data_IF_798762643463
#
_entry.id   IF_798762643463
#
_cell.length_a   1.000
_cell.length_b   1.000
_cell.length_c   1.000
_cell.angle_alpha   90.00
_cell.angle_beta   90.00
_cell.angle_gamma   90.00
#
_symmetry.space_group_name_H-M   'P 1'
#
loop_
_entity.id
_entity.type
_entity.pdbx_description
1 polymer ?
#
# COMPACT_ATOMS: atom_id res chain seq x y z
N UNK A 1 -12.44 -7.77 34.38
CA UNK A 1 -12.88 -7.11 33.46
C UNK A 1 -13.46 -7.54 31.73
N UNK A 2 -14.22 -8.30 31.44
CA UNK A 2 -14.95 -8.38 29.99
C UNK A 2 -14.86 -7.30 28.90
N UNK A 3 -13.89 -7.42 28.24
CA UNK A 3 -13.96 -6.11 27.26
C UNK A 3 -15.32 -6.42 26.84
N UNK A 4 -15.87 -5.02 26.86
CA UNK A 4 -17.25 -4.50 26.03
C UNK A 4 -16.99 -5.02 24.52
N UNK A 5 -17.95 -5.87 23.64
CA UNK A 5 -17.55 -5.79 22.07
C UNK A 5 -17.35 -4.58 21.49
N UNK A 6 -16.22 -4.46 21.18
CA UNK A 6 -16.17 -2.76 20.56
C UNK A 6 -16.53 -2.94 19.46
N UNK A 7 -17.76 -1.84 19.35
CA UNK A 7 -18.63 -1.50 18.07
C UNK A 7 -18.49 -1.50 17.01
N UNK A 8 -17.84 -1.99 16.16
CA UNK A 8 -17.57 -2.05 14.81
C UNK A 8 -18.40 -1.18 13.72
N UNK A 9 -17.40 -0.28 13.30
CA UNK A 9 -18.67 0.43 12.30
C UNK A 9 -18.94 -0.10 10.94
N UNK A 10 -20.62 -0.16 11.05
CA UNK A 10 -20.74 -0.84 9.95
C UNK A 10 -19.87 -1.02 8.43
N UNK A 11 -19.09 -0.16 8.29
CA UNK A 11 -18.18 -0.50 6.74
C UNK A 11 -17.26 -1.55 7.23
N UNK A 12 -16.64 -1.42 8.18
CA UNK A 12 -15.75 -2.63 8.72
C UNK A 12 -16.59 -4.24 8.94
N UNK A 13 -17.58 -3.85 9.17
CA UNK A 13 -18.57 -5.27 9.06
C UNK A 13 -19.08 -5.91 7.16
N UNK A 14 -19.22 -4.98 7.11
CA UNK A 14 -19.42 -4.78 5.53
C UNK A 14 -18.36 -5.53 4.77
N UNK A 15 -17.04 -4.89 5.09
CA UNK A 15 -15.77 -5.26 4.27
C UNK A 15 -15.18 -6.23 5.33
N UNK A 16 -15.33 -7.22 6.17
CA UNK A 16 -15.17 -7.63 7.26
C UNK A 16 -14.21 -9.20 6.54
N UNK A 17 -14.72 -9.94 5.23
CA UNK A 17 -14.29 -10.95 4.73
C UNK A 17 -12.91 -9.89 3.89
N UNK A 18 -12.45 -9.05 3.52
CA UNK A 18 -11.69 -8.22 2.75
C UNK A 18 -10.26 -8.96 3.04
N UNK A 19 -9.81 -8.89 4.49
CA UNK A 19 -8.67 -9.49 4.69
C UNK A 19 -8.87 -11.67 3.89
N UNK A 20 -9.54 -11.21 4.64
CA UNK A 20 -9.89 -13.40 4.33
C UNK A 20 -10.08 -13.25 3.13
N UNK A 21 -10.00 -12.74 2.01
CA UNK A 21 -10.61 -13.01 0.32
C UNK A 21 -9.27 -12.52 0.18
N UNK A 22 -8.23 -11.68 0.67
CA UNK A 22 -7.06 -11.04 -0.17
C UNK A 22 -6.13 -12.49 0.45
N UNK A 23 -6.09 -12.77 1.72
CA UNK A 23 -5.34 -13.93 2.23
C UNK A 23 -5.31 -14.81 1.37
N UNK A 24 -6.66 -15.27 1.10
CA UNK A 24 -6.70 -16.81 0.23
C UNK A 24 -6.46 -16.33 -0.97
N UNK A 25 -6.26 -15.32 -1.63
CA UNK A 25 -5.80 -15.10 -3.06
C UNK A 25 -4.45 -15.27 -3.21
N UNK A 26 -3.32 -14.80 -2.11
CA UNK A 26 -2.04 -14.69 -2.56
C UNK A 26 -1.52 -15.94 -1.77
N UNK A 27 -1.90 -16.25 -0.13
CA UNK A 27 -1.36 -17.13 0.41
C UNK A 27 -2.12 -18.94 0.01
N UNK A 28 -1.12 -19.49 -0.03
CA UNK A 28 -2.16 -20.98 -0.51
C UNK A 28 -1.60 -22.21 0.17
N UNK A 29 -0.33 -21.79 1.32
CA UNK A 29 0.31 -22.98 2.05
C UNK A 29 -0.54 -22.89 3.54
N UNK A 30 -1.12 -24.24 3.95
CA UNK A 30 -2.26 -23.58 5.04
C UNK A 30 -1.13 -23.92 6.66
N UNK A 31 -0.19 -24.00 6.19
CA UNK A 31 1.21 -24.24 7.64
C UNK A 31 1.67 -23.06 7.05
N UNK A 32 1.39 -22.27 6.58
CA UNK A 32 3.09 -20.89 6.32
C UNK A 32 2.47 -19.86 7.35
N UNK A 33 3.38 -19.52 8.36
CA UNK A 33 3.22 -18.07 9.40
C UNK A 33 3.78 -16.94 8.15
N UNK A 34 2.54 -16.04 8.18
CA UNK A 34 2.43 -14.86 7.94
C UNK A 34 3.02 -13.89 8.60
N UNK A 35 3.87 -12.75 7.85
CA UNK A 35 4.14 -11.81 8.80
C UNK A 35 3.97 -10.54 8.64
N UNK A 36 3.29 -9.54 9.70
CA UNK A 36 2.83 -8.35 9.45
C UNK A 36 3.42 -7.22 10.19
N UNK A 37 3.30 -6.43 9.78
CA UNK A 37 3.69 -4.64 10.46
C UNK A 37 2.96 -3.82 10.44
N UNK A 38 2.66 -3.68 11.91
CA UNK A 38 1.87 -2.42 12.47
C UNK A 38 2.89 -1.21 12.40
N UNK A 39 2.51 0.16 11.73
CA UNK A 39 3.14 1.05 11.44
C UNK A 39 2.36 2.01 11.70
N UNK A 40 2.33 2.92 13.22
CA UNK A 40 1.85 4.26 13.58
C UNK A 40 2.01 5.53 11.96
N UNK A 41 0.95 5.57 11.54
CA UNK A 41 0.61 5.90 10.35
C UNK A 41 -0.22 7.44 10.65
N UNK A 42 -1.04 7.67 11.35
CA UNK A 42 -1.95 8.65 11.97
C UNK A 42 -1.03 10.02 12.14
N UNK A 43 -0.78 11.14 11.60
CA UNK A 43 -0.21 12.76 11.78
C UNK A 43 -0.82 13.27 12.80
N UNK A 44 0.02 13.16 13.76
CA UNK A 44 0.04 13.94 14.65
C UNK A 44 -0.70 15.54 14.51
N UNK A 45 -2.07 16.01 15.08
CA UNK A 45 -2.20 16.99 14.82
C UNK A 45 -1.02 17.92 15.41
N UNK A 46 -0.95 19.20 15.12
CA UNK A 46 0.21 19.98 15.82
C UNK A 46 -0.82 20.75 16.52
N UNK A 47 -0.22 21.15 17.53
CA UNK A 47 -1.06 21.82 18.64
C UNK A 47 -1.34 23.19 18.04
N UNK A 48 -2.24 23.89 17.82
CA UNK A 48 -2.70 25.29 17.79
C UNK A 48 -2.45 25.77 18.83
N UNK A 49 -1.34 26.66 18.78
CA UNK A 49 -0.78 27.54 19.84
C UNK A 49 0.68 27.40 20.61
N UNK A 50 1.70 27.23 20.10
CA UNK A 50 2.83 28.28 21.12
C UNK A 50 4.29 28.54 20.52
N UNK A 51 4.71 29.12 20.32
CA UNK A 51 6.07 29.75 19.66
C UNK A 51 7.05 28.99 20.28
N UNK A 52 7.59 28.03 19.22
CA UNK A 52 8.79 27.89 19.22
C UNK A 52 9.70 27.52 18.12
N UNK A 53 10.31 28.19 17.42
CA UNK A 53 11.33 28.01 16.12
C UNK A 53 12.53 27.50 16.79
N UNK A 54 12.41 25.62 16.86
CA UNK A 54 13.41 24.88 16.97
C UNK A 54 13.61 23.80 15.67
N UNK A 55 14.20 23.99 14.69
CA UNK A 55 14.85 23.01 13.80
C UNK A 55 14.97 21.87 15.06
N UNK A 56 14.58 20.74 14.61
CA UNK A 56 14.70 19.34 15.03
C UNK A 56 14.59 18.32 14.10
N UNK A 57 15.65 17.97 12.91
CA UNK A 57 15.66 16.48 12.43
C UNK A 57 15.43 15.55 13.40
N UNK A 58 14.23 14.83 13.24
CA UNK A 58 14.16 13.44 14.29
C UNK A 58 13.72 12.94 13.32
N UNK A 59 14.09 11.68 12.47
CA UNK A 59 14.00 10.45 12.50
C UNK A 59 13.78 9.35 13.50
N UNK A 60 13.02 10.09 14.23
CA UNK A 60 12.52 9.09 15.86
C UNK A 60 11.46 8.25 15.46
N UNK A 61 11.68 6.79 15.01
CA UNK A 61 10.57 5.87 15.25
C UNK A 61 8.95 5.67 15.01
N UNK A 62 8.71 5.89 13.48
CA UNK A 62 7.24 5.46 13.77
C UNK A 62 7.41 3.71 14.33
N UNK A 63 6.70 3.45 15.40
CA UNK A 63 6.85 2.23 16.57
C UNK A 63 6.78 1.22 15.33
N UNK A 64 7.11 0.63 14.80
CA UNK A 64 6.47 -0.97 13.76
C UNK A 64 6.99 -2.09 14.88
N UNK A 65 5.40 -2.40 14.99
CA UNK A 65 4.97 -3.63 15.52
C UNK A 65 5.00 -4.80 14.62
N UNK A 66 6.21 -6.23 14.40
CA UNK A 66 6.50 -7.17 14.26
C UNK A 66 4.95 -7.92 14.45
N UNK A 67 4.85 -8.42 13.70
CA UNK A 67 3.52 -9.47 14.39
C UNK A 67 3.21 -10.64 13.33
N UNK A 68 2.91 -11.90 13.53
CA UNK A 68 2.63 -13.67 12.85
C UNK A 68 1.48 -14.10 13.01
N UNK A 69 1.44 -15.02 12.73
CA UNK A 69 0.38 -16.42 12.94
C UNK A 69 0.12 -16.92 11.90
N UNK A 70 0.31 -18.11 11.65
CA UNK A 70 0.18 -19.19 10.91
C UNK A 70 -1.68 -19.48 10.29
N UNK A 71 -1.33 -19.03 8.88
CA UNK A 71 -2.97 -18.86 7.56
C UNK A 71 -3.71 -19.65 8.44
N UNK A 72 -3.53 -21.50 8.64
CA UNK A 72 -4.61 -21.89 9.39
C UNK A 72 -5.26 -21.69 10.54
N UNK A 73 -4.88 -20.78 11.39
CA UNK A 73 -5.24 -20.05 12.38
C UNK A 73 -5.74 -18.90 12.26
N UNK A 74 -5.53 -18.05 11.35
CA UNK A 74 -6.53 -16.72 10.93
C UNK A 74 -7.52 -16.61 11.28
N UNK A 75 -8.30 -15.61 11.93
CA UNK A 75 -9.89 -15.31 11.88
C UNK A 75 -10.22 -14.97 10.13
N UNK A 76 -11.62 -15.60 9.66
CA UNK A 76 -11.91 -15.26 8.84
C UNK A 76 -12.58 -13.45 8.82
N UNK A 77 -12.54 -13.00 9.77
CA UNK A 77 -13.24 -11.42 9.65
C UNK A 77 -12.16 -10.70 10.57
N UNK A 78 -12.51 -9.61 10.09
CA UNK A 78 -11.37 -8.52 10.55
C UNK A 78 -11.68 -8.14 11.80
N UNK A 79 -13.23 -7.72 12.66
CA UNK A 79 -13.65 -8.05 13.70
C UNK A 79 -13.02 -8.68 14.81
N UNK A 80 -12.45 -10.10 14.34
CA UNK A 80 -11.56 -10.85 15.29
C UNK A 80 -10.39 -11.27 15.36
N UNK A 81 -9.60 -10.21 14.36
CA UNK A 81 -8.14 -10.76 14.05
C UNK A 81 -7.02 -10.41 15.11
N UNK A 82 -6.86 -11.33 15.89
CA UNK A 82 -5.65 -11.16 16.60
C UNK A 82 -3.96 -11.80 16.23
N UNK A 83 -2.98 -11.32 16.54
CA UNK A 83 -2.03 -11.37 15.56
C UNK A 83 -1.06 -11.49 16.92
N UNK A 84 -0.04 -13.04 16.81
CA UNK A 84 1.12 -12.75 17.91
C UNK A 84 2.30 -12.13 18.02
N UNK A 85 2.30 -10.86 18.77
CA UNK A 85 4.05 -10.43 18.93
C UNK A 85 5.13 -11.35 18.79
N UNK A 86 6.65 -11.00 18.92
CA UNK A 86 7.66 -11.71 19.05
C UNK A 86 7.71 -12.53 20.57
N UNK A 87 7.31 -11.96 21.62
CA UNK A 87 6.81 -12.26 22.78
C UNK A 87 5.41 -12.88 23.18
N UNK A 88 4.93 -13.96 21.75
CA UNK A 88 3.49 -14.36 21.72
C UNK A 88 2.46 -13.49 22.66
N UNK A 89 2.58 -12.11 22.62
CA UNK A 89 1.32 -11.69 22.89
C UNK A 89 0.33 -11.78 22.21
N UNK A 90 -0.79 -12.07 22.26
CA UNK A 90 -1.86 -11.74 21.47
C UNK A 90 -1.96 -9.76 21.08
N UNK A 91 -2.24 -9.34 19.85
CA UNK A 91 -2.42 -8.15 19.67
C UNK A 91 -3.58 -7.79 18.40
N UNK A 92 -4.62 -7.26 19.01
CA UNK A 92 -5.96 -7.26 18.36
C UNK A 92 -5.66 -5.78 17.56
N UNK A 93 -6.16 -6.56 16.08
CA UNK A 93 -5.28 -5.80 14.80
C UNK A 93 -6.63 -4.23 14.78
N UNK A 94 -7.49 -4.75 14.75
CA UNK A 94 -8.66 -3.56 14.40
C UNK A 94 -8.36 -2.41 15.74
N UNK A 95 -8.49 -2.83 17.23
CA UNK A 95 -8.23 -1.82 18.15
C UNK A 95 -6.77 -1.30 17.99
N UNK A 96 -5.82 -2.21 17.08
CA UNK A 96 -4.84 -1.12 16.90
C UNK A 96 -5.04 0.04 15.54
N UNK A 97 -5.31 -0.61 14.80
CA UNK A 97 -5.80 0.30 13.54
C UNK A 97 -6.83 1.48 14.06
N UNK A 98 -7.63 1.34 15.09
CA UNK A 98 -8.30 2.73 15.95
C UNK A 98 -7.20 3.59 16.26
N UNK A 99 -6.47 3.21 17.16
CA UNK A 99 -5.23 3.85 17.60
C UNK A 99 -4.46 4.51 16.53
N UNK A 100 -4.44 4.34 15.22
CA UNK A 100 -3.65 5.03 14.16
C UNK A 100 -2.82 4.52 13.39
N UNK A 101 -2.82 2.89 13.98
CA UNK A 101 -1.72 1.70 13.10
C UNK A 101 -2.27 1.55 11.89
N UNK A 102 -1.67 1.64 10.71
CA UNK A 102 -1.84 0.81 9.87
C UNK A 102 -1.30 -0.64 9.56
N UNK A 103 -1.85 -1.57 9.29
CA UNK A 103 -1.54 -2.74 8.70
C UNK A 103 -0.70 -3.12 7.60
N UNK A 104 0.16 -3.64 7.44
CA UNK A 104 0.91 -4.23 6.75
C UNK A 104 1.31 -5.58 6.57
N UNK A 105 1.76 -6.44 5.77
CA UNK A 105 2.06 -7.70 5.55
C UNK A 105 3.41 -7.69 4.65
N UNK A 106 4.24 -8.69 4.42
CA UNK A 106 5.08 -9.20 3.78
C UNK A 106 4.19 -10.25 2.41
N UNK A 107 4.65 -9.53 1.74
CA UNK A 107 3.97 -10.47 0.75
C UNK A 107 4.45 -11.93 -0.16
N UNK A 108 5.73 -11.88 -0.13
CA UNK A 108 6.28 -12.93 -0.39
C UNK A 108 6.86 -13.74 0.46
N UNK A 109 6.67 -14.99 0.18
CA UNK A 109 6.95 -16.18 1.44
C UNK A 109 8.63 -16.20 1.85
N UNK A 110 8.51 -15.89 3.00
CA UNK A 110 10.12 -16.11 3.61
C UNK A 110 10.07 -17.39 4.70
N UNK A 111 11.16 -18.09 4.55
CA UNK A 111 11.26 -19.68 5.30
C UNK A 111 11.84 -18.86 6.46
N UNK A 112 11.28 -19.74 7.26
CA UNK A 112 11.37 -19.32 9.04
C UNK A 112 12.60 -19.54 8.95
N UNK A 113 13.92 -20.27 9.45
CA UNK A 113 14.87 -20.65 9.56
C UNK A 113 15.89 -19.88 8.69
N UNK A 114 16.10 -19.87 7.45
CA UNK A 114 17.16 -18.56 6.85
C UNK A 114 17.10 -17.29 6.94
N UNK A 115 15.27 -17.44 7.39
CA UNK A 115 14.52 -15.76 6.76
C UNK A 115 14.32 -14.86 5.57
N UNK A 116 15.10 -16.27 4.60
CA UNK A 116 14.97 -15.25 3.14
C UNK A 116 13.67 -15.91 2.50
N UNK A 117 13.61 -14.37 1.49
CA UNK A 117 12.28 -14.90 0.62
C UNK A 117 12.47 -15.99 -0.45
N UNK A 118 11.58 -17.14 -0.22
CA UNK A 118 12.02 -18.64 -0.95
C UNK A 118 11.04 -18.34 -1.94
N UNK A 119 9.83 -17.90 -1.88
CA UNK A 119 8.59 -17.95 -2.90
C UNK A 119 8.08 -16.46 -2.98
N UNK A 120 7.73 -16.01 -4.41
CA UNK A 120 6.84 -15.23 -5.35
C UNK A 120 5.04 -15.68 -5.17
N UNK A 121 4.88 -14.80 -4.05
CA UNK A 121 3.28 -15.12 -3.78
C UNK A 121 2.50 -14.34 -4.82
N UNK A 122 3.07 -12.89 -5.64
CA UNK A 122 1.92 -12.44 -6.47
C UNK A 122 3.73 -11.65 -6.72
N UNK A 123 3.27 -10.94 -8.44
CA UNK A 123 3.50 -9.89 -8.75
C UNK A 123 2.52 -8.82 -8.55
N UNK A 124 3.12 -7.56 -8.20
CA UNK A 124 2.23 -6.39 -7.45
C UNK A 124 2.63 -4.85 -7.70
N UNK A 125 1.39 -4.17 -8.19
CA UNK A 125 2.26 -2.76 -8.62
C UNK A 125 1.29 -1.64 -7.10
N UNK A 126 1.47 -0.25 -7.16
CA UNK A 126 1.42 0.53 -6.15
C UNK A 126 0.97 2.06 -6.98
N UNK A 127 -0.23 2.20 -7.37
CA UNK A 127 -0.40 3.42 -8.08
C UNK A 127 -0.86 3.93 -7.13
N UNK A 128 -0.14 5.28 -7.07
CA UNK A 128 -0.57 6.56 -6.48
C UNK A 128 -0.68 7.81 -7.47
N UNK A 129 -1.95 7.69 -7.53
CA UNK A 129 -2.77 8.80 -8.43
C UNK A 129 -2.72 10.32 -7.63
N UNK A 130 -2.57 10.80 -6.71
CA UNK A 130 -2.67 11.58 -6.04
C UNK A 130 -1.34 12.42 -6.34
N UNK A 131 0.07 12.24 -5.89
CA UNK A 131 1.59 12.77 -5.92
C UNK A 131 2.35 12.84 -7.44
N UNK A 132 2.49 14.20 -7.56
CA UNK A 132 3.47 14.44 -8.66
C UNK A 132 4.62 14.74 -8.07
N UNK A 133 5.78 14.14 -8.57
CA UNK A 133 7.10 14.07 -7.87
C UNK A 133 7.82 14.26 -9.50
N UNK A 134 8.85 15.48 -9.68
CA UNK A 134 9.15 15.51 -10.80
C UNK A 134 10.59 16.54 -10.09
N UNK A 135 11.91 15.77 -10.83
CA UNK A 135 13.08 16.49 -10.48
C UNK A 135 13.22 17.63 -11.77
N UNK A 136 14.16 19.00 -10.91
CA UNK A 136 14.53 20.16 -12.26
C UNK A 136 15.87 20.28 -11.59
N UNK A 137 16.62 20.76 -12.83
CA UNK A 137 17.93 21.01 -12.43
C UNK A 137 18.21 22.52 -12.32
N UNK A 138 16.93 23.60 -12.89
CA UNK A 138 16.94 24.85 -12.64
C UNK A 138 15.47 25.46 -11.60
N UNK A 139 15.72 26.51 -11.15
CA UNK A 139 14.45 27.06 -11.03
C UNK A 139 14.08 27.83 -11.25
N UNK A 140 13.82 28.15 -12.68
CA UNK A 140 13.45 28.68 -13.68
C UNK A 140 12.05 27.72 -14.32
N UNK A 141 13.02 26.35 -14.49
CA UNK A 141 11.79 25.15 -14.88
C UNK A 141 11.08 25.23 -13.73
N UNK A 142 11.45 24.69 -12.32
CA UNK A 142 10.56 24.43 -11.30
C UNK A 142 9.46 25.25 -11.60
N UNK A 143 9.88 26.63 -11.53
CA UNK A 143 8.67 28.05 -11.43
C UNK A 143 7.70 27.77 -12.41
N UNK A 144 8.37 27.31 -13.99
CA UNK A 144 7.50 27.21 -15.08
C UNK A 144 6.57 25.96 -14.74
N UNK A 145 7.00 24.82 -14.42
CA UNK A 145 5.66 23.82 -13.77
C UNK A 145 5.18 24.31 -12.99
N UNK A 146 5.35 25.16 -11.59
CA UNK A 146 4.60 25.34 -10.52
C UNK A 146 3.55 26.62 -11.16
N UNK A 147 3.83 27.00 -11.95
CA UNK A 147 2.56 28.22 -12.39
C UNK A 147 2.05 27.70 -13.49
N UNK A 148 2.21 26.34 -14.49
CA UNK A 148 1.96 25.53 -15.19
C UNK A 148 0.28 24.32 -14.48
N UNK A 149 1.34 23.83 -13.24
CA UNK A 149 0.58 22.94 -12.12
C UNK A 149 -0.95 23.94 -11.85
N UNK A 150 -0.63 24.86 -11.10
CA UNK A 150 -1.43 25.86 -10.72
C UNK A 150 -2.95 26.42 -11.77
N UNK A 151 -2.33 26.37 -12.60
CA UNK A 151 -3.19 27.54 -14.19
C UNK A 151 -4.02 25.97 -14.69
N UNK A 152 -3.86 24.67 -14.61
CA UNK A 152 -4.47 23.89 -15.12
C UNK A 152 -5.75 23.87 -13.60
N UNK A 153 -6.69 23.85 -14.85
CA UNK A 153 -8.11 23.54 -13.91
C UNK A 153 -8.44 21.81 -13.81
N UNK A 154 -8.12 21.25 -14.47
CA UNK A 154 -8.46 19.78 -14.35
C UNK A 154 -6.65 18.89 -13.30
N UNK A 155 -6.20 19.53 -13.36
CA UNK A 155 -5.23 19.22 -12.34
C UNK A 155 -5.36 19.31 -10.45
N UNK A 156 -6.34 20.00 -10.23
CA UNK A 156 -6.50 20.80 -9.22
C UNK A 156 -5.51 20.32 -8.30
N UNK A 157 -4.58 20.85 -8.30
CA UNK A 157 -3.69 21.02 -7.11
C UNK A 157 -3.84 21.76 -5.86
N UNK A 158 -3.83 20.69 -4.43
CA UNK A 158 -4.13 20.82 -3.14
C UNK A 158 -2.74 21.75 -2.45
N UNK A 159 -2.12 21.11 -2.68
CA UNK A 159 -0.66 21.02 -2.16
C UNK A 159 0.45 21.72 -2.77
N UNK A 160 1.47 22.13 -2.86
CA UNK A 160 2.98 21.43 -3.22
C UNK A 160 4.31 22.01 -2.57
N UNK A 161 5.41 20.97 -2.39
CA UNK A 161 5.76 21.26 -1.60
C UNK A 161 7.49 20.77 -2.33
N UNK A 162 8.45 21.93 -2.23
CA UNK A 162 9.48 21.77 -2.70
C UNK A 162 10.88 21.60 -1.74
N UNK A 163 11.58 20.36 -2.49
CA UNK A 163 12.57 19.86 -1.69
C UNK A 163 14.08 20.51 -2.49
N UNK A 164 15.37 21.20 -1.74
CA UNK A 164 16.43 21.64 -2.89
C UNK A 164 17.18 20.37 -2.07
N UNK A 165 17.64 19.59 -3.35
CA UNK A 165 18.53 18.34 -3.68
C UNK A 165 20.30 18.62 -2.86
N UNK A 166 21.13 18.00 -2.72
CA UNK A 166 22.64 18.21 -2.10
C UNK A 166 23.27 18.77 -3.53
N UNK A 167 23.07 18.38 -4.50
CA UNK A 167 23.68 18.92 -5.55
C UNK A 167 22.74 20.10 -6.47
N UNK A 168 22.13 21.07 -5.88
CA UNK A 168 21.63 21.91 -6.30
C UNK A 168 19.94 21.54 -6.95
N UNK A 169 19.75 20.75 -7.50
CA UNK A 169 18.84 20.45 -7.98
C UNK A 169 16.95 19.91 -7.03
N UNK A 170 15.91 20.55 -7.60
CA UNK A 170 14.84 20.83 -7.29
C UNK A 170 14.15 19.40 -7.49
N UNK A 171 13.01 18.89 -5.96
CA UNK A 171 12.59 17.70 -6.23
C UNK A 171 11.27 18.78 -5.53
N UNK A 172 10.23 18.36 -6.55
CA UNK A 172 8.83 19.08 -7.24
C UNK A 172 7.47 18.05 -6.23
N UNK A 173 7.24 18.08 -5.42
CA UNK A 173 6.07 17.27 -4.75
C UNK A 173 4.44 17.95 -4.69
N UNK A 174 3.69 17.35 -5.77
CA UNK A 174 2.33 18.46 -5.81
C UNK A 174 1.44 17.07 -5.20
N UNK A 175 0.47 17.56 -4.21
CA UNK A 175 -0.68 16.83 -4.07
C UNK A 175 -2.16 17.25 -4.91
N UNK A 176 -2.72 16.46 -5.32
CA UNK A 176 -4.10 16.54 -5.60
C UNK A 176 -5.16 16.59 -4.95
N UNK A 177 -6.18 17.40 -5.18
CA UNK A 177 -7.53 17.53 -4.52
C UNK A 177 -7.95 15.85 -4.73
N UNK A 178 -8.77 15.47 -3.42
CA UNK A 178 -9.54 14.25 -3.63
C UNK A 178 -10.38 13.96 -4.43
N UNK A 179 -11.37 15.25 -5.15
CA UNK A 179 -12.28 15.27 -5.80
C UNK A 179 -11.23 14.58 -7.29
N UNK A 180 -10.03 14.81 -7.75
CA UNK A 180 -9.68 14.54 -8.94
C UNK A 180 -9.01 13.23 -8.86
N UNK A 181 -8.74 12.91 -7.39
CA UNK A 181 -7.65 11.67 -7.18
C UNK A 181 -8.68 10.63 -7.65
N UNK A 182 -10.56 10.63 -7.32
CA UNK A 182 -11.58 9.81 -7.35
C UNK A 182 -11.29 9.87 -9.00
N UNK A 183 -11.61 10.95 -9.70
CA UNK A 183 -11.84 10.98 -11.25
C UNK A 183 -10.70 10.72 -11.87
N UNK A 184 -9.46 10.44 -11.34
CA UNK A 184 -8.74 9.46 -12.12
C UNK A 184 -8.36 8.09 -12.03
N UNK A 185 -8.82 7.64 -10.56
CA UNK A 185 -9.09 6.08 -10.17
C UNK A 185 -10.12 5.71 -11.09
N UNK A 186 -11.10 6.33 -11.39
CA UNK A 186 -12.26 5.85 -12.50
C UNK A 186 -11.59 6.11 -13.78
N UNK A 187 -11.03 6.99 -14.46
CA UNK A 187 -10.16 6.95 -15.83
C UNK A 187 -9.00 5.81 -15.89
N UNK A 188 -8.40 5.75 -14.78
CA UNK A 188 -7.37 4.36 -14.67
C UNK A 188 -7.62 2.92 -14.84
N UNK A 189 -9.23 2.61 -14.20
CA UNK A 189 -9.74 1.27 -14.36
C UNK A 189 -10.26 1.68 -15.80
N UNK A 190 -10.89 2.66 -16.31
CA UNK A 190 -11.42 2.28 -17.94
C UNK A 190 -10.37 1.83 -18.58
N UNK A 191 -9.08 2.66 -18.29
CA UNK A 191 -8.00 3.11 -19.42
C UNK A 191 -7.39 1.17 -19.67
N UNK A 192 -7.51 0.91 -17.84
CA UNK A 192 -6.35 -0.42 -17.93
C UNK A 192 -6.94 -1.47 -17.72
N UNK A 193 -8.57 -2.05 -17.77
CA UNK A 193 -9.22 -2.63 -17.23
C UNK A 193 -9.21 -4.19 -17.65
N UNK A 194 -8.93 -4.15 -19.41
CA UNK A 194 -8.50 -5.48 -20.47
C UNK A 194 -7.55 -5.80 -19.58
N UNK A 195 -6.52 -5.14 -19.57
CA UNK A 195 -5.07 -5.75 -18.93
C UNK A 195 -5.14 -6.14 -17.13
N UNK A 196 -5.90 -5.82 -16.64
CA UNK A 196 -5.71 -6.06 -14.88
C UNK A 196 -7.39 -6.37 -14.57
N UNK A 197 -7.97 -6.88 -15.37
CA UNK A 197 -9.13 -7.88 -14.80
C UNK A 197 -8.85 -9.43 -14.16
N UNK A 198 -7.71 -9.46 -15.01
CA UNK A 198 -7.25 -10.79 -13.94
C UNK A 198 -6.54 -10.80 -13.12
N UNK A 199 -6.48 -9.24 -12.25
CA UNK A 199 -5.49 -9.32 -11.27
C UNK A 199 -6.41 -9.40 -9.82
N UNK A 200 -6.13 -9.22 -8.55
CA UNK A 200 -6.76 -9.00 -7.42
C UNK A 200 -6.60 -7.01 -7.70
N UNK A 201 -7.49 -6.33 -7.55
CA UNK A 201 -7.36 -4.90 -7.16
C UNK A 201 -7.95 -4.39 -5.99
N UNK A 202 -6.92 -3.96 -5.36
CA UNK A 202 -7.24 -3.69 -3.63
C UNK A 202 -7.43 -2.32 -4.08
N UNK A 203 -8.55 -1.40 -3.45
CA UNK A 203 -8.68 0.41 -3.91
C UNK A 203 -7.83 1.17 -2.20
N UNK A 204 -7.16 1.58 -2.51
CA UNK A 204 -6.38 2.42 -1.50
C UNK A 204 -6.90 4.22 -1.84
N UNK A 205 -6.48 4.77 -0.62
CA UNK A 205 -6.89 6.58 -0.45
C UNK A 205 -6.35 6.44 -1.76
N UNK A 206 -5.15 6.92 -2.63
CA UNK A 206 -4.83 7.24 -3.40
C UNK A 206 -4.68 7.04 -4.98
N UNK A 207 -5.03 6.27 -4.94
CA UNK A 207 -4.99 4.80 -5.59
C UNK A 207 -5.30 3.16 -5.98
N UNK A 208 -4.57 2.53 -6.44
CA UNK A 208 -4.70 1.22 -6.14
C UNK A 208 -3.41 0.28 -5.90
N UNK A 209 -3.67 -0.57 -4.81
CA UNK A 209 -2.78 -2.03 -5.49
C UNK A 209 -3.26 -3.14 -6.12
N UNK A 210 -2.30 -2.99 -6.99
CA UNK A 210 -3.40 -4.53 -7.91
C UNK A 210 -1.98 -5.54 -7.74
N UNK A 211 -2.23 -6.62 -7.97
CA UNK A 211 -1.80 -8.15 -7.76
C UNK A 211 -2.15 -9.14 -8.55
N UNK A 212 -1.19 -9.90 -9.08
CA UNK A 212 -1.34 -10.93 -9.84
C UNK A 212 -0.83 -11.78 -9.36
N UNK A 213 -1.86 -12.91 -8.62
CA UNK A 213 -0.91 -14.19 -7.70
C UNK A 213 -0.08 -15.04 -8.68
N UNK A 214 1.01 -15.26 -8.06
CA UNK A 214 1.85 -16.55 -9.01
C UNK A 214 1.71 -17.85 -8.29
N UNK A 215 2.38 -18.40 -9.33
CA UNK A 215 2.51 -20.14 -9.13
C UNK A 215 3.65 -19.93 -9.57
N UNK A 216 4.73 -21.17 -8.82
CA UNK A 216 5.91 -21.53 -9.10
C UNK A 216 6.63 -20.39 -9.66
N UNK A 217 6.96 -19.63 -8.73
CA UNK A 217 7.30 -18.07 -9.28
C UNK A 217 8.99 -18.44 -8.35
N UNK A 218 9.62 -17.67 -9.84
CA UNK A 218 10.99 -17.91 -9.79
C UNK A 218 11.39 -16.24 -9.22
N UNK A 219 12.01 -15.98 -7.91
CA UNK A 219 13.14 -15.35 -7.21
C UNK A 219 13.93 -14.27 -8.45
N UNK A 220 14.90 -14.82 -9.28
CA UNK A 220 15.42 -14.03 -9.96
C UNK A 220 14.62 -13.35 -11.26
N UNK A 221 13.58 -13.90 -11.51
CA UNK A 221 11.92 -13.12 -12.40
C UNK A 221 11.46 -11.75 -11.44
N UNK A 222 11.66 -11.95 -10.34
CA UNK A 222 11.12 -11.07 -9.59
C UNK A 222 10.72 -9.52 -10.41
N UNK A 223 12.34 -8.92 -9.79
CA UNK A 223 12.84 -7.51 -9.77
C UNK A 223 12.39 -7.05 -11.71
N UNK A 224 13.20 -8.24 -12.51
CA UNK A 224 12.65 -7.56 -13.85
C UNK A 224 11.27 -7.37 -14.45
N UNK A 225 10.53 -8.64 -13.70
CA UNK A 225 8.81 -8.31 -14.20
C UNK A 225 8.31 -7.02 -13.44
N UNK A 226 9.11 -6.60 -12.08
CA UNK A 226 8.13 -5.74 -11.30
C UNK A 226 8.53 -4.98 -11.75
N UNK A 227 9.90 -4.05 -12.43
CA UNK A 227 10.14 -2.78 -13.00
C UNK A 227 8.98 -2.82 -14.02
N UNK A 228 9.28 -3.63 -15.58
CA UNK A 228 8.38 -3.82 -16.27
C UNK A 228 6.83 -3.44 -15.81
N UNK A 229 6.49 -4.09 -14.89
CA UNK A 229 5.02 -3.45 -14.53
C UNK A 229 5.02 -2.76 -14.21
N UNK A 230 5.77 -2.02 -13.46
CA UNK A 230 5.70 -0.38 -12.72
C UNK A 230 5.97 0.88 -13.63
N UNK A 231 7.01 0.42 -15.22
CA UNK A 231 6.65 0.80 -15.94
C UNK A 231 5.49 1.32 -16.43
N UNK A 232 5.16 0.05 -17.08
CA UNK A 232 4.01 0.14 -17.46
C UNK A 232 2.57 0.51 -17.81
N UNK A 233 2.34 0.47 -15.61
CA UNK A 233 1.52 1.71 -15.69
C UNK A 233 1.47 2.31 -14.42
N UNK A 234 2.60 3.14 -14.74
CA UNK A 234 3.03 4.09 -13.98
C UNK A 234 2.93 4.28 -12.40
N UNK A 235 3.00 2.83 -11.60
CA UNK A 235 3.15 2.59 -10.39
C UNK A 235 4.69 3.13 -9.50
N UNK A 236 4.89 2.87 -8.25
CA UNK A 236 6.46 3.35 -7.61
C UNK A 236 6.81 2.77 -8.41
N UNK A 237 8.09 3.20 -8.86
CA UNK A 237 9.59 2.66 -9.20
C UNK A 237 10.10 1.26 -8.23
N UNK A 238 9.94 1.64 -6.62
CA UNK A 238 10.51 1.62 -5.46
C UNK A 238 10.11 0.20 -5.28
N UNK A 239 8.64 -0.32 -5.86
CA UNK A 239 8.10 -1.71 -5.24
C UNK A 239 8.45 -3.14 -5.67
N UNK A 240 9.89 -2.82 -6.39
CA UNK A 240 10.65 -3.89 -6.92
C UNK A 240 11.24 -4.60 -5.64
N UNK A 241 11.48 -4.27 -4.28
CA UNK A 241 11.90 -5.43 -3.60
C UNK A 241 11.36 -6.39 -2.82
N UNK A 242 11.93 -7.69 -2.91
CA UNK A 242 11.24 -8.89 -2.93
C UNK A 242 10.69 -9.05 -1.11
N UNK A 243 10.75 -7.99 -0.11
CA UNK A 243 10.17 -8.08 0.90
C UNK A 243 9.50 -6.79 1.47
N UNK A 244 8.41 -6.44 -0.18
CA UNK A 244 8.03 -5.35 0.01
C UNK A 244 6.66 -6.04 1.34
N UNK A 245 6.64 -4.52 2.25
CA UNK A 245 5.22 -4.96 3.45
C UNK A 245 4.09 -4.16 2.13
N UNK A 246 2.85 -4.80 2.08
CA UNK A 246 1.81 -3.85 1.47
C UNK A 246 0.84 -3.44 2.42
N UNK A 247 -0.10 -2.63 2.14
CA UNK A 247 -2.11 -2.39 3.17
C UNK A 247 -2.67 -3.57 2.82
N UNK A 248 -3.12 -4.04 3.66
CA UNK A 248 -3.87 -5.10 4.11
C UNK A 248 -5.63 -4.49 3.78
N UNK A 249 -6.25 -5.20 3.06
CA UNK A 249 -7.98 -4.68 3.11
C UNK A 249 -8.35 -5.03 4.02
N UNK A 250 -9.69 -4.41 4.30
CA UNK A 250 -10.54 -4.66 5.51
C UNK A 250 -9.74 -3.43 6.60
N UNK A 251 -8.87 -2.61 6.52
CA UNK A 251 -8.54 -1.96 7.93
C UNK A 251 -8.48 -0.76 6.95
N UNK A 252 -8.82 0.29 8.15
CA UNK A 252 -8.52 2.02 7.97
C UNK A 252 -7.26 2.25 7.37
N UNK A 253 -6.78 3.31 6.47
CA UNK A 253 -5.46 4.44 6.63
C UNK A 253 -6.14 5.18 7.18
N UNK A 254 -5.05 5.47 8.28
CA UNK A 254 -4.89 6.40 9.32
C UNK A 254 -4.46 7.72 8.75
N UNK A 255 -3.70 7.89 8.20
CA UNK A 255 -2.94 9.21 8.06
C UNK A 255 -3.59 10.62 8.35
N UNK A 256 -4.62 10.17 7.43
CA UNK A 256 -5.69 11.76 8.42
C UNK A 256 -6.85 10.82 9.46
N UNK A 257 -6.51 11.03 10.64
CA UNK A 257 -7.86 10.54 11.51
C UNK A 257 -9.13 10.76 11.22
N UNK A 258 -9.26 12.61 10.82
CA UNK A 258 -10.46 12.69 10.35
C UNK A 258 -11.29 12.14 9.45
N UNK A 259 -10.32 11.69 9.00
CA UNK A 259 -11.11 11.42 7.15
C UNK A 259 -10.42 9.63 6.82
N UNK A 260 -10.37 8.56 7.46
CA UNK A 260 -9.49 7.34 7.42
C UNK A 260 -10.41 7.02 6.06
N UNK A 261 -9.71 5.88 5.65
CA UNK A 261 -9.78 5.48 4.03
C UNK A 261 -10.00 4.31 4.17
N UNK A 262 -11.26 3.56 4.20
CA UNK A 262 -11.47 1.95 4.36
C UNK A 262 -10.68 1.49 3.02
N UNK A 263 -9.48 0.66 3.08
CA UNK A 263 -9.09 0.02 2.23
C UNK A 263 -9.64 -1.41 1.98
N UNK A 264 -9.38 -1.47 0.56
CA UNK A 264 -10.66 -2.62 0.26
C UNK A 264 -10.39 -3.47 -0.73
N UNK A 265 -10.74 -4.76 -1.04
CA UNK A 265 -10.55 -5.57 -2.44
C UNK A 265 -12.16 -5.00 -2.72
N UNK A 266 -11.65 -4.35 -4.25
CA UNK A 266 -12.86 -3.98 -5.39
C UNK A 266 -12.91 -5.06 -6.65
N UNK A 267 -12.16 -5.91 -6.83
CA UNK A 267 -12.03 -7.15 -7.80
C UNK A 267 -11.53 -8.23 -7.51
N UNK A 268 -11.93 -9.65 -7.15
CA UNK A 268 -11.00 -10.71 -7.15
C UNK A 268 -10.05 -11.13 -8.10
N UNK A 269 -9.89 -10.91 -9.40
CA UNK A 269 -9.32 -10.92 -10.40
C UNK A 269 -9.76 -13.04 -11.05
N UNK A 270 -9.30 -13.20 -11.69
CA UNK A 270 -9.13 -15.02 -12.10
C UNK A 270 -8.89 -15.69 -11.02
N UNK A 271 -9.30 -16.84 -10.98
CA UNK A 271 -9.59 -18.06 -10.01
C UNK A 271 -8.03 -18.65 -9.77
N UNK A 272 -6.92 -19.25 -10.78
CA UNK A 272 -6.18 -19.44 -11.07
C UNK A 272 -4.98 -18.69 -11.25
N UNK A 273 -3.83 -19.14 -10.64
CA UNK A 273 -2.55 -18.01 -10.39
C UNK A 273 -1.72 -18.31 -11.85
N UNK A 274 -1.35 -16.80 -11.94
CA UNK A 274 -0.10 -16.77 -13.32
C UNK A 274 1.25 -17.87 -12.95
N UNK A 275 1.63 -18.23 -14.28
CA UNK A 275 3.50 -18.66 -14.01
C UNK A 275 3.29 -16.85 -14.48
N UNK A 276 4.76 -16.71 -14.19
CA UNK A 276 5.70 -15.45 -14.59
C UNK A 276 5.67 -15.41 -16.15
N UNK A 277 5.93 -16.66 -17.26
CA UNK A 277 6.03 -16.52 -18.23
C UNK A 277 4.44 -16.20 -18.87
N UNK A 278 3.27 -16.72 -18.33
CA UNK A 278 1.78 -16.64 -18.82
C UNK A 278 1.57 -14.45 -18.80
N UNK A 279 2.03 -13.87 -17.20
CA UNK A 279 2.02 -13.14 -16.89
C UNK A 279 2.69 -12.42 -18.29
N UNK A 280 3.74 -12.54 -18.19
CA UNK A 280 4.96 -11.70 -19.63
C UNK A 280 4.11 -11.67 -20.80
N UNK A 281 3.48 -12.93 -21.06
CA UNK A 281 2.95 -12.78 -22.06
C UNK A 281 1.60 -11.90 -22.31
N UNK A 282 1.08 -12.26 -21.36
CA UNK A 282 -0.65 -11.50 -21.37
C UNK A 282 -0.74 -9.94 -21.14
N UNK A 283 0.69 -9.87 -20.62
CA UNK A 283 0.92 -8.37 -20.46
C UNK A 283 2.05 -7.62 -21.69
N UNK A 284 2.77 -8.36 -22.23
CA UNK A 284 3.61 -7.81 -23.15
C UNK A 284 4.49 -7.07 -22.28
N UNK A 285 5.04 -7.96 -21.34
CA UNK A 285 6.26 -7.12 -20.92
C UNK A 285 7.85 -7.27 -21.25
N UNK A 286 8.41 -6.63 -21.19
CA UNK A 286 9.72 -6.51 -21.66
C UNK A 286 10.89 -6.62 -20.55
N UNK A 287 11.00 -8.02 -19.57
CA UNK A 287 11.12 -7.57 -17.97
C UNK A 287 13.34 -7.84 -18.32
#
# INVERSE_FOLDING_TARGET
MKNKPTQYSTLVQRSSSHMHQFLHKICRKGDEKLHFILVHDAERSKPTNANSAHSLNSSNDKQAILLHKPLLLLEKQVPHIELLSKNNKSIHLLSQNAKGYAVFMEINRRDEKSREIKEIRAQFIDVDLNKISEQFQTKEQLKARIKQLKSDPLERIQSITIKKGKQGQYLLRAHRAEEQVAQLKKTFLKKHWSQIKNAMIVETKNGYHIYWAIQNGSISKFVPIQKALASKFGSDPMITNLSRVMRIPGFYHMKNPDKPYLVRVIHSGRKQPFTQEELIQTLMLRP
#
